data_IF_003904542308
#
_entry.id   IF_003904542308
#
_cell.length_a   1.000
_cell.length_b   1.000
_cell.length_c   1.000
_cell.angle_alpha   90.00
_cell.angle_beta   90.00
_cell.angle_gamma   90.00
#
_symmetry.space_group_name_H-M   'P 1'
#
loop_
_entity.id
_entity.type
_entity.pdbx_description
1 polymer ?
#
# COMPACT_ATOMS: atom_id res chain seq x y z
N UNK A 1 -16.97 0.63 -6.80
CA UNK A 1 -16.88 0.54 -5.48
C UNK A 1 -15.91 -0.72 -5.50
N UNK A 2 -14.62 -0.62 -4.37
CA UNK A 2 -13.59 -0.96 -3.77
C UNK A 2 -13.27 -0.89 -1.99
N UNK A 3 -14.16 0.24 -1.56
CA UNK A 3 -13.43 0.67 -0.29
C UNK A 3 -13.64 -0.23 1.08
N UNK A 4 -14.88 -1.11 0.87
CA UNK A 4 -14.91 -2.27 1.69
C UNK A 4 -14.35 -3.40 1.33
N UNK A 5 -13.44 -3.71 0.62
CA UNK A 5 -12.96 -5.00 0.47
C UNK A 5 -11.50 -4.46 0.43
N UNK A 6 -10.97 -3.54 0.69
CA UNK A 6 -9.59 -2.75 1.18
C UNK A 6 -9.28 -2.40 2.93
N UNK A 7 -10.65 -2.17 3.03
CA UNK A 7 -11.05 -2.22 4.86
C UNK A 7 -10.63 -3.16 5.64
N UNK A 8 -11.30 -4.15 5.05
CA UNK A 8 -11.66 -5.72 5.31
C UNK A 8 -10.85 -6.74 5.63
N UNK A 9 -9.73 -6.51 4.16
CA UNK A 9 -8.15 -7.34 4.34
C UNK A 9 -7.23 -6.34 4.86
N UNK A 10 -7.13 -5.03 5.40
CA UNK A 10 -5.88 -4.18 5.81
C UNK A 10 -6.43 -4.70 7.66
N UNK A 11 -7.41 -5.13 7.86
CA UNK A 11 -7.46 -5.45 9.60
C UNK A 11 -7.20 -7.29 9.67
N UNK A 12 -8.01 -7.83 8.50
CA UNK A 12 -7.45 -9.11 8.69
C UNK A 12 -6.20 -9.46 8.27
N UNK A 13 -5.30 -8.77 7.72
CA UNK A 13 -3.78 -8.68 7.49
C UNK A 13 -3.27 -8.37 8.47
N UNK A 14 -3.62 -7.43 9.17
CA UNK A 14 -3.01 -6.51 10.54
C UNK A 14 -3.15 -7.50 11.66
N UNK A 15 -4.51 -8.34 12.10
CA UNK A 15 -4.43 -8.98 12.83
C UNK A 15 -4.28 -8.49 14.15
N UNK A 16 -4.70 -7.50 14.77
CA UNK A 16 -4.99 -6.13 15.70
C UNK A 16 -3.70 -5.60 16.07
N UNK A 17 -2.66 -5.88 14.86
CA UNK A 17 -1.34 -4.73 14.71
C UNK A 17 -1.60 -3.25 14.46
N UNK A 18 -0.86 -2.03 15.03
CA UNK A 18 -0.44 -0.90 14.23
C UNK A 18 -0.44 -1.53 12.62
N UNK A 19 -1.18 -0.94 11.74
CA UNK A 19 -0.81 -0.43 10.36
C UNK A 19 -2.07 0.91 9.97
N UNK A 20 -1.05 1.23 8.50
CA UNK A 20 -1.32 2.42 8.07
C UNK A 20 -1.42 1.97 6.57
N UNK A 21 -2.08 2.65 5.88
CA UNK A 21 -2.60 2.78 4.55
C UNK A 21 -2.28 4.25 3.93
N UNK A 22 -1.10 3.82 2.52
CA UNK A 22 -0.53 5.16 2.16
C UNK A 22 -0.45 5.07 0.60
N UNK A 23 -0.71 6.20 -0.06
CA UNK A 23 -0.03 6.39 -1.75
C UNK A 23 1.47 6.22 -2.21
N UNK A 24 1.89 5.63 -2.33
CA UNK A 24 2.84 4.87 -2.55
C UNK A 24 3.61 6.02 -3.77
N UNK A 25 2.87 7.02 -4.89
CA UNK A 25 3.38 7.79 -5.97
C UNK A 25 3.64 8.93 -4.69
N UNK A 26 3.08 9.53 -3.53
CA UNK A 26 3.51 10.86 -3.35
C UNK A 26 3.60 10.79 -1.48
N UNK A 27 3.88 9.27 -0.79
CA UNK A 27 4.56 8.90 0.28
C UNK A 27 3.56 9.90 1.35
N UNK A 28 2.27 9.56 0.70
CA UNK A 28 1.11 10.04 1.74
C UNK A 28 0.25 9.06 2.77
N UNK A 29 -0.29 9.31 3.43
CA UNK A 29 -0.72 8.35 4.84
C UNK A 29 -2.11 8.69 4.01
N UNK A 30 -2.95 7.93 3.62
CA UNK A 30 -4.32 7.54 3.27
C UNK A 30 -5.09 7.70 4.91
N UNK A 31 -6.02 9.06 4.43
CA UNK A 31 -6.84 9.62 6.15
C UNK A 31 -8.29 9.42 5.96
N UNK A 32 -8.53 9.00 4.77
CA UNK A 32 -10.13 8.73 5.00
C UNK A 32 -10.80 7.88 4.27
N UNK A 33 -11.52 7.00 4.37
CA UNK A 33 -12.04 5.96 3.70
C UNK A 33 -12.67 6.26 2.11
N UNK A 34 -13.04 7.65 1.66
CA UNK A 34 -13.60 7.78 0.26
C UNK A 34 -12.05 7.95 -0.05
N UNK A 35 -10.76 8.38 0.38
CA UNK A 35 -9.30 7.97 -0.29
C UNK A 35 -9.20 6.59 -0.86
N UNK A 36 -10.14 5.97 -0.24
CA UNK A 36 -9.85 4.19 -0.86
C UNK A 36 -10.60 3.97 -2.49
N UNK A 37 -11.24 4.55 -2.66
CA UNK A 37 -11.68 4.33 -4.03
C UNK A 37 -10.62 4.09 -4.94
N UNK A 38 -10.99 2.94 -6.08
CA UNK A 38 -10.12 1.82 -6.52
C UNK A 38 -9.50 2.21 -7.89
N UNK A 39 -9.97 4.11 -8.41
CA UNK A 39 -9.58 4.77 -9.11
C UNK A 39 -8.24 5.84 -8.56
N UNK A 40 -8.51 5.97 -7.13
CA UNK A 40 -7.04 6.50 -6.44
C UNK A 40 -5.94 6.34 -6.74
N UNK A 41 -5.85 5.00 -7.37
CA UNK A 41 -4.65 4.30 -7.16
C UNK A 41 -3.91 4.36 -8.53
N UNK A 42 -4.45 4.81 -9.98
CA UNK A 42 -4.06 5.40 -11.37
C UNK A 42 -3.21 6.54 -11.09
N UNK A 43 -1.48 6.40 -10.97
CA UNK A 43 -0.42 7.72 -11.00
C UNK A 43 -0.68 8.17 -12.22
N UNK A 44 -1.01 9.59 -12.60
CA UNK A 44 -0.90 9.91 -13.69
C UNK A 44 0.24 10.58 -14.41
N UNK A 45 1.56 10.02 -13.17
CA UNK A 45 3.20 10.52 -13.10
C UNK A 45 3.46 9.48 -14.49
N UNK A 46 4.48 10.34 -15.35
CA UNK A 46 4.58 10.07 -16.06
C UNK A 46 5.85 8.90 -15.75
N UNK A 47 6.50 8.30 -16.66
CA UNK A 47 7.58 7.02 -16.35
C UNK A 47 7.16 5.68 -15.70
N UNK A 48 5.52 5.98 -15.47
CA UNK A 48 4.89 4.51 -14.32
C UNK A 48 5.31 3.33 -15.21
N UNK A 49 5.57 3.31 -16.48
CA UNK A 49 5.66 2.27 -17.36
C UNK A 49 7.16 1.58 -17.33
N UNK A 50 8.27 2.47 -17.01
CA UNK A 50 9.06 2.28 -17.15
C UNK A 50 10.05 1.25 -16.17
N UNK A 51 10.30 -0.24 -16.48
CA UNK A 51 11.03 -0.83 -16.18
C UNK A 51 12.04 -1.03 -14.77
N UNK A 52 12.66 0.24 -14.78
CA UNK A 52 13.86 1.27 -14.24
C UNK A 52 12.62 2.02 -12.51
N UNK A 53 11.67 1.92 -12.64
CA UNK A 53 11.25 2.66 -11.57
C UNK A 53 9.76 2.30 -10.86
N UNK A 54 9.66 1.27 -10.18
CA UNK A 54 8.08 0.91 -9.95
C UNK A 54 7.40 1.37 -8.90
N UNK A 55 6.22 1.96 -9.22
CA UNK A 55 5.60 2.44 -8.60
C UNK A 55 4.14 1.79 -8.15
N UNK A 56 3.77 1.12 -6.86
CA UNK A 56 2.95 0.54 -6.37
C UNK A 56 1.84 1.56 -6.57
N UNK A 57 0.32 1.03 -6.46
CA UNK A 57 -0.63 1.50 -5.96
C UNK A 57 -1.38 2.37 -4.82
N UNK A 58 -1.66 1.36 -3.71
CA UNK A 58 -1.33 1.63 -2.66
C UNK A 58 -0.50 0.82 -1.69
N UNK A 59 -0.22 0.99 -0.93
CA UNK A 59 0.46 0.21 0.38
C UNK A 59 0.01 0.12 1.46
N UNK A 60 -0.05 -0.94 2.27
CA UNK A 60 -0.40 -1.46 3.63
C UNK A 60 0.90 -1.40 4.17
N UNK A 61 1.28 -0.72 5.26
CA UNK A 61 2.27 -1.22 6.01
C UNK A 61 1.85 -1.71 7.82
N UNK A 62 2.26 -2.89 7.70
CA UNK A 62 1.87 -3.40 9.18
C UNK A 62 2.96 -3.77 10.24
N UNK A 63 2.61 -3.62 11.49
CA UNK A 63 3.45 -3.10 12.42
C UNK A 63 3.46 -4.65 13.31
N UNK A 64 3.95 -6.00 12.53
CA UNK A 64 4.01 -7.02 13.96
C UNK A 64 5.10 -6.93 14.32
N UNK A 65 4.63 -7.89 15.99
CA UNK A 65 5.83 -7.77 16.53
C UNK A 65 7.32 -8.38 16.55
N UNK A 66 7.40 -9.02 15.41
CA UNK A 66 8.96 -9.47 14.95
C UNK A 66 9.02 -8.74 13.73
N UNK A 67 8.27 -7.99 12.69
CA UNK A 67 8.83 -7.56 11.49
C UNK A 67 8.06 -6.21 11.11
N UNK A 68 7.80 -5.30 10.82
CA UNK A 68 7.11 -4.52 9.86
C UNK A 68 7.13 -5.37 8.03
N UNK A 69 6.35 -5.28 7.96
CA UNK A 69 5.53 -6.36 6.92
C UNK A 69 4.48 -4.75 5.84
N UNK A 70 5.47 -4.95 4.46
CA UNK A 70 4.69 -4.17 3.82
C UNK A 70 3.84 -5.16 2.58
N UNK A 71 2.57 -4.23 2.25
CA UNK A 71 2.26 -5.15 1.07
C UNK A 71 1.37 -4.24 0.17
N UNK A 72 1.33 -4.45 -1.31
CA UNK A 72 0.93 -4.12 -2.19
C UNK A 72 -0.49 -4.28 -2.68
N UNK A 73 -1.37 -3.30 -2.70
CA UNK A 73 -2.50 -3.42 -3.21
C UNK A 73 -2.55 -3.82 -5.03
N UNK A 74 -3.17 -4.71 -5.34
CA UNK A 74 -3.17 -5.38 -6.25
C UNK A 74 -4.78 -4.92 -6.97
N UNK A 75 -4.69 -3.80 -7.59
CA UNK A 75 -6.45 -3.80 -8.45
C UNK A 75 -6.68 -4.94 -9.17
N UNK A 76 -5.61 -5.36 -10.12
CA UNK A 76 -6.20 -6.75 -10.81
C UNK A 76 -6.81 -7.98 -9.96
N UNK A 77 -6.15 -8.16 -8.85
CA UNK A 77 -6.10 -9.25 -8.32
C UNK A 77 -7.37 -8.74 -6.95
N UNK A 78 -7.77 -7.55 -6.62
CA UNK A 78 -8.60 -7.39 -5.91
C UNK A 78 -8.38 -7.57 -4.42
N UNK A 79 -6.47 -7.29 -4.19
CA UNK A 79 -6.24 -7.69 -2.73
C UNK A 79 -4.39 -7.38 -2.59
N UNK A 80 -4.52 -7.39 -1.19
CA UNK A 80 -3.38 -7.12 -0.76
C UNK A 80 -2.33 -8.35 -1.30
N UNK A 81 -1.09 -7.87 -1.48
CA UNK A 81 0.19 -9.07 -2.11
C UNK A 81 1.33 -8.89 -1.01
N UNK A 82 2.14 -9.60 -0.86
CA UNK A 82 2.80 -9.46 0.55
C UNK A 82 4.57 -8.96 -0.36
N UNK A 83 4.95 -7.65 -0.40
CA UNK A 83 5.79 -7.45 -0.84
C UNK A 83 7.72 -8.27 0.13
N UNK A 84 8.42 -9.39 -0.62
CA UNK A 84 8.87 -9.83 0.14
C UNK A 84 10.38 -9.58 0.52
N UNK A 85 10.70 -8.51 -0.75
CA UNK A 85 11.80 -7.72 -0.65
C UNK A 85 11.97 -6.28 -0.72
N UNK A 86 11.76 -5.18 0.22
CA UNK A 86 10.67 -4.09 0.45
C UNK A 86 11.87 -3.23 0.19
N UNK A 87 13.16 -3.75 0.34
CA UNK A 87 14.81 -2.66 0.24
C UNK A 87 14.83 -2.61 -1.19
N UNK A 88 14.79 -3.51 -2.06
CA UNK A 88 14.94 -4.02 -3.44
C UNK A 88 14.57 -2.83 -4.51
N UNK A 89 13.32 -2.48 -4.20
CA UNK A 89 12.94 -1.03 -5.23
C UNK A 89 13.34 -0.34 -5.32
N UNK A 90 13.32 0.91 -6.31
CA UNK A 90 14.00 1.81 -7.01
C UNK A 90 13.50 3.39 -5.99
N UNK A 91 12.36 2.77 -5.10
CA UNK A 91 11.36 3.88 -4.49
C UNK A 91 11.80 3.02 -3.29
N UNK A 92 11.81 3.82 -1.84
CA UNK A 92 11.96 3.59 -0.62
C UNK A 92 10.28 2.71 -0.54
N UNK A 93 9.66 1.83 -0.45
CA UNK A 93 8.35 1.53 0.53
C UNK A 93 8.05 1.48 2.25
N UNK A 94 9.44 1.68 2.55
CA UNK A 94 9.23 2.00 3.92
C UNK A 94 8.98 3.48 4.49
N UNK A 95 8.53 3.75 5.71
CA UNK A 95 7.78 4.96 6.13
C UNK A 95 7.16 5.92 5.15
N UNK A 96 6.70 5.05 4.56
CA UNK A 96 5.06 5.79 3.26
C UNK A 96 4.58 6.37 4.54
N UNK A 97 4.12 5.91 5.64
CA UNK A 97 3.25 5.92 6.72
C UNK A 97 3.67 5.41 7.99
N UNK A 98 3.59 6.09 9.22
CA UNK A 98 3.46 5.18 10.22
C UNK A 98 2.34 4.60 10.68
N UNK A 99 2.60 3.63 11.27
CA UNK A 99 1.60 2.67 12.10
C UNK A 99 0.82 3.35 13.36
N UNK A 100 0.01 3.61 13.36
CA UNK A 100 -1.31 3.80 14.57
C UNK A 100 -1.91 3.02 15.12
#
# INVERSE_FOLDING_TARGET
MTVPVVLIQSRLIADGSPYCIAEHAENSPVKALHELRGFAFYTTKTGYKTTSAWYFHGLLVVDHPEEQRIYNWSPRRWRFDRIAEPDRLIKSVRNVCTPD
#
